data_IF_901905234554
#
_entry.id   IF_901905234554
#
_cell.length_a   1.000
_cell.length_b   1.000
_cell.length_c   1.000
_cell.angle_alpha   90.00
_cell.angle_beta   90.00
_cell.angle_gamma   90.00
#
_symmetry.space_group_name_H-M   'P 1'
#
loop_
_entity.id
_entity.type
_entity.pdbx_description
1 polymer ?
#
# COMPACT_ATOMS: atom_id res chain seq x y z
N UNK A 1 14.57 11.23 49.03
CA UNK A 1 15.77 11.54 48.56
C UNK A 1 15.20 11.05 46.93
N UNK A 2 15.52 11.74 45.82
CA UNK A 2 15.54 11.55 44.58
C UNK A 2 15.49 10.45 44.18
N UNK A 3 13.77 9.58 43.26
CA UNK A 3 13.86 10.50 42.23
C UNK A 3 12.17 10.39 41.92
N UNK A 4 11.35 11.54 42.11
CA UNK A 4 10.42 12.08 41.42
C UNK A 4 10.35 12.38 39.98
N UNK A 5 9.93 11.20 39.15
CA UNK A 5 9.78 11.85 37.63
C UNK A 5 9.13 10.95 36.69
N UNK A 6 8.00 10.63 35.73
CA UNK A 6 7.45 10.32 34.57
C UNK A 6 6.16 8.93 35.22
N UNK A 7 6.00 9.00 36.06
CA UNK A 7 4.23 8.41 36.06
C UNK A 7 3.18 9.07 35.91
N UNK A 8 3.02 10.41 34.64
CA UNK A 8 2.06 10.88 34.46
C UNK A 8 0.87 9.43 34.36
N UNK A 9 -0.30 9.08 35.13
CA UNK A 9 -1.58 9.13 34.94
C UNK A 9 -1.93 8.66 34.28
N UNK A 10 -1.82 7.71 33.14
CA UNK A 10 -2.85 6.82 32.02
C UNK A 10 -4.03 7.01 32.67
N UNK A 11 -4.99 7.77 32.51
CA UNK A 11 -6.19 7.38 33.09
C UNK A 11 -7.01 6.17 32.54
N UNK A 12 -6.85 4.94 33.35
CA UNK A 12 -7.14 3.67 32.74
C UNK A 12 -7.96 3.28 31.96
N UNK A 13 -8.09 3.01 30.59
CA UNK A 13 -8.61 2.46 29.67
C UNK A 13 -9.88 1.53 30.41
N UNK A 14 -10.79 1.94 30.36
CA UNK A 14 -11.99 1.28 31.19
C UNK A 14 -12.74 0.46 30.06
N UNK A 15 -12.96 0.77 28.69
CA UNK A 15 -13.76 0.31 27.75
C UNK A 15 -12.84 0.18 25.93
N UNK A 16 -13.80 -0.54 25.49
CA UNK A 16 -13.44 -0.25 23.51
C UNK A 16 -13.51 1.00 23.30
N UNK A 17 -14.72 1.27 23.84
CA UNK A 17 -14.87 2.75 22.92
C UNK A 17 -14.53 3.96 23.39
N UNK A 18 -13.86 3.77 24.75
CA UNK A 18 -12.75 4.72 24.91
C UNK A 18 -11.56 4.59 24.46
N UNK A 19 -10.84 3.39 23.96
CA UNK A 19 -9.90 3.04 23.53
C UNK A 19 -10.08 3.84 21.69
N UNK A 20 -11.28 2.96 21.29
CA UNK A 20 -11.34 3.94 19.66
C UNK A 20 -11.52 4.92 19.60
N UNK A 21 -12.09 5.72 20.77
CA UNK A 21 -11.78 7.55 20.44
C UNK A 21 -11.21 8.00 20.53
N UNK A 22 -9.89 7.33 21.57
CA UNK A 22 -8.59 7.88 21.96
C UNK A 22 -8.17 7.59 20.64
N UNK A 23 -8.11 6.02 20.00
CA UNK A 23 -7.40 6.03 18.63
C UNK A 23 -7.27 7.28 17.50
N UNK A 24 -8.82 7.68 17.22
CA UNK A 24 -9.62 8.27 16.00
C UNK A 24 -8.90 10.12 16.59
N UNK A 25 -8.89 10.16 17.65
CA UNK A 25 -8.56 11.49 18.91
C UNK A 25 -6.83 11.66 18.25
N UNK A 26 -6.16 10.76 17.90
CA UNK A 26 -4.89 10.46 18.02
C UNK A 26 -4.39 10.96 19.54
N UNK A 27 -4.71 10.39 20.57
CA UNK A 27 -4.56 10.73 22.31
C UNK A 27 -4.36 9.54 22.74
N UNK A 28 -3.18 9.39 23.22
CA UNK A 28 -2.75 8.32 24.00
C UNK A 28 -2.61 6.89 23.21
N UNK A 29 -2.43 7.10 22.03
CA UNK A 29 -2.57 6.07 20.80
C UNK A 29 -1.76 4.70 21.20
N UNK A 30 -0.61 4.75 22.57
CA UNK A 30 -0.26 3.49 22.76
C UNK A 30 -0.96 2.75 24.06
N UNK A 31 -1.80 3.47 24.78
CA UNK A 31 -1.97 2.58 25.70
C UNK A 31 -3.44 1.57 25.11
N UNK A 32 -4.11 3.19 24.19
CA UNK A 32 -5.15 2.43 23.83
C UNK A 32 -4.95 1.17 22.48
N UNK A 33 -3.98 1.28 21.68
CA UNK A 33 -4.00 0.11 21.35
C UNK A 33 -4.01 -1.26 21.70
N UNK A 34 -2.21 -1.07 23.10
CA UNK A 34 -2.04 -2.22 24.09
C UNK A 34 -3.51 -2.96 24.49
N UNK A 35 -4.37 -1.97 24.85
CA UNK A 35 -5.56 -2.41 25.63
C UNK A 35 -6.18 -3.30 24.49
N UNK A 36 -6.59 -2.61 23.57
CA UNK A 36 -7.68 -3.57 22.49
C UNK A 36 -7.07 -4.99 21.83
N UNK A 37 -5.60 -4.92 21.44
CA UNK A 37 -4.93 -5.84 21.72
C UNK A 37 -5.23 -7.27 22.54
N UNK A 38 -4.88 -6.94 23.95
CA UNK A 38 -5.53 -7.49 25.01
C UNK A 38 -6.58 -7.92 25.44
N UNK A 39 -7.87 -7.19 25.39
CA UNK A 39 -8.72 -7.28 25.35
C UNK A 39 -9.28 -8.62 24.33
N UNK A 40 -8.97 -8.70 22.88
CA UNK A 40 -9.02 -9.04 21.95
C UNK A 40 -10.39 -8.68 21.13
N UNK A 41 -10.80 -7.65 21.62
CA UNK A 41 -12.00 -7.45 21.30
C UNK A 41 -12.32 -7.37 19.60
N UNK A 42 -13.44 -7.73 19.45
CA UNK A 42 -13.69 -7.77 17.54
C UNK A 42 -13.73 -6.40 17.63
N UNK A 43 -13.03 -5.63 17.19
CA UNK A 43 -13.24 -4.32 16.96
C UNK A 43 -12.98 -4.26 14.98
N UNK A 44 -14.20 -4.02 14.80
CA UNK A 44 -14.52 -3.71 13.18
C UNK A 44 -13.60 -2.82 13.10
N UNK A 45 -12.88 -2.72 12.30
CA UNK A 45 -11.66 -1.68 12.05
C UNK A 45 -12.62 -0.50 11.21
N UNK A 46 -13.85 -0.77 10.31
CA UNK A 46 -14.92 0.16 10.16
C UNK A 46 -15.02 1.28 10.89
N UNK A 47 -14.56 0.98 12.16
CA UNK A 47 -15.31 2.16 13.45
C UNK A 47 -13.92 3.41 13.61
N UNK A 48 -13.01 2.61 13.31
CA UNK A 48 -11.58 3.62 13.16
C UNK A 48 -11.63 4.43 12.27
N UNK A 49 -11.12 5.90 12.06
CA UNK A 49 -11.37 6.89 10.93
C UNK A 49 -9.75 6.21 10.55
N UNK A 50 -9.87 6.49 9.23
CA UNK A 50 -8.76 6.01 8.08
C UNK A 50 -7.37 6.19 8.83
N UNK A 51 -7.35 6.96 9.34
CA UNK A 51 -5.55 8.20 9.87
C UNK A 51 -5.44 6.56 11.09
N UNK A 52 -6.62 6.61 12.27
CA UNK A 52 -6.50 5.09 13.44
C UNK A 52 -6.05 3.70 12.54
N UNK A 53 -6.09 3.64 11.54
CA UNK A 53 -6.44 2.67 10.67
C UNK A 53 -4.28 2.15 10.20
N UNK A 54 -4.27 3.52 9.71
CA UNK A 54 -2.77 3.87 9.35
C UNK A 54 -2.04 3.60 10.59
N UNK A 55 -2.15 4.01 11.75
CA UNK A 55 -2.04 4.19 12.72
C UNK A 55 -1.62 3.11 13.51
N UNK A 56 -2.27 1.81 13.38
CA UNK A 56 -2.35 0.85 13.75
C UNK A 56 -1.21 -0.22 12.77
N UNK A 57 -1.46 0.41 11.82
CA UNK A 57 -0.34 -0.10 10.46
C UNK A 57 0.47 -0.10 11.00
N UNK A 58 0.83 1.23 11.14
CA UNK A 58 2.39 1.66 11.40
C UNK A 58 3.12 1.08 12.78
N UNK A 59 2.10 0.48 13.42
CA UNK A 59 2.73 -0.19 14.99
C UNK A 59 2.77 -1.34 15.00
N UNK A 60 2.61 -2.09 13.39
CA UNK A 60 2.36 -3.57 13.03
C UNK A 60 1.61 -3.90 14.02
N UNK A 61 0.33 -3.59 14.30
CA UNK A 61 -0.55 -4.04 14.96
C UNK A 61 -1.26 -5.53 14.06
N UNK A 62 -1.63 -6.08 15.21
CA UNK A 62 -2.02 -7.74 14.55
C UNK A 62 -3.49 -7.38 14.51
N UNK A 63 -4.59 -6.25 14.57
CA UNK A 63 -5.56 -5.85 15.15
C UNK A 63 -5.72 -5.40 13.11
N UNK A 64 -4.76 -5.32 12.15
CA UNK A 64 -4.93 -5.15 10.58
C UNK A 64 -5.07 -6.09 9.93
N UNK A 65 -5.04 -7.19 10.70
CA UNK A 65 -5.13 -8.72 10.35
C UNK A 65 -6.77 -9.14 9.91
N UNK A 66 -7.39 -8.37 10.87
CA UNK A 66 -9.53 -8.71 11.06
C UNK A 66 -10.10 -8.32 10.06
N UNK A 67 -9.31 -7.02 9.18
CA UNK A 67 -10.51 -6.56 7.63
C UNK A 67 -10.36 -7.93 7.09
N UNK A 68 -12.31 -7.92 6.81
CA UNK A 68 -12.62 -8.93 5.83
C UNK A 68 -12.00 -9.53 4.49
N UNK A 69 -11.55 -9.87 3.85
CA UNK A 69 -10.83 -9.98 3.23
C UNK A 69 -11.68 -10.62 1.91
N UNK A 70 -11.88 -9.20 1.29
CA UNK A 70 -12.83 -9.27 -0.31
C UNK A 70 -11.56 -9.89 -1.45
N UNK A 71 -11.11 -10.67 -1.41
CA UNK A 71 -10.52 -11.44 -2.27
C UNK A 71 -11.01 -12.88 -2.82
N UNK A 72 -11.89 -12.95 -3.57
CA UNK A 72 -12.44 -14.27 -3.86
C UNK A 72 -10.76 -14.49 -4.78
N UNK A 73 -10.77 -15.72 -4.49
CA UNK A 73 -10.35 -17.46 -4.99
C UNK A 73 -8.41 -16.90 -5.45
N UNK A 74 -8.02 -17.23 -4.90
CA UNK A 74 -5.54 -16.84 -4.68
C UNK A 74 -5.68 -17.26 -6.44
N UNK A 75 -5.95 -16.92 -7.44
CA UNK A 75 -5.57 -17.77 -9.13
C UNK A 75 -4.43 -16.98 -9.01
N UNK A 76 -3.20 -17.02 -8.65
CA UNK A 76 -1.88 -16.61 -9.00
C UNK A 76 -2.02 -16.27 -10.45
N UNK A 77 -2.24 -14.73 -10.53
CA UNK A 77 -2.44 -13.65 -11.96
C UNK A 77 -0.75 -14.66 -12.57
N UNK A 78 -0.61 -14.94 -14.01
CA UNK A 78 0.36 -14.98 -14.36
C UNK A 78 1.14 -13.42 -14.82
N UNK A 79 2.32 -13.26 -14.65
CA UNK A 79 3.03 -12.14 -14.80
C UNK A 79 2.53 -11.55 -16.77
N UNK A 80 2.21 -12.18 -17.48
CA UNK A 80 1.96 -11.81 -18.50
C UNK A 80 0.38 -11.40 -18.69
N UNK A 81 -0.44 -11.68 -17.51
CA UNK A 81 -1.85 -10.95 -17.24
C UNK A 81 -1.66 -9.94 -16.12
N UNK A 82 -0.98 -9.76 -15.40
CA UNK A 82 -0.46 -8.64 -14.83
C UNK A 82 0.16 -7.26 -15.83
N UNK A 83 0.94 -7.91 -16.54
CA UNK A 83 1.29 -6.80 -18.00
C UNK A 83 0.07 -6.01 -18.54
N UNK A 84 -0.89 -7.25 -18.86
CA UNK A 84 -1.37 -7.27 -19.64
C UNK A 84 -2.74 -6.07 -18.79
N UNK A 85 -2.80 -6.28 -17.37
CA UNK A 85 -3.89 -5.46 -16.85
C UNK A 85 -3.35 -3.89 -16.63
N UNK A 86 -1.93 -3.81 -16.08
CA UNK A 86 -1.39 -2.66 -16.62
C UNK A 86 -1.74 -1.88 -17.36
N UNK A 87 -1.00 -2.54 -18.84
CA UNK A 87 -1.23 -1.54 -20.34
C UNK A 87 -2.82 -1.41 -20.20
N UNK A 88 -4.30 -2.24 -19.81
CA UNK A 88 -5.31 -1.48 -20.15
C UNK A 88 -6.04 -0.50 -19.26
N UNK A 89 -5.10 -0.11 -18.35
CA UNK A 89 -5.19 1.25 -17.38
C UNK A 89 -5.71 2.34 -18.39
N UNK A 90 -6.87 3.07 -18.01
CA UNK A 90 -7.28 4.14 -18.66
C UNK A 90 -7.16 5.50 -18.13
N UNK A 91 -5.69 6.10 -18.24
CA UNK A 91 -5.68 7.44 -17.53
C UNK A 91 -5.97 8.69 -18.38
N UNK A 92 -4.48 9.05 -19.07
CA UNK A 92 -5.01 10.35 -20.19
C UNK A 92 -4.29 9.84 -21.48
N UNK A 93 -4.10 10.57 -22.64
CA UNK A 93 -3.88 10.13 -23.78
C UNK A 93 -2.14 10.07 -24.12
N UNK A 94 -1.73 10.37 -23.08
CA UNK A 94 -0.27 10.46 -22.67
C UNK A 94 0.29 9.13 -22.13
N UNK A 95 -0.51 8.37 -21.59
CA UNK A 95 -0.32 6.95 -20.92
C UNK A 95 -0.47 6.21 -22.49
N UNK A 96 -1.54 6.56 -22.98
CA UNK A 96 -2.28 5.75 -24.33
C UNK A 96 -1.23 5.37 -25.24
N UNK A 97 -0.44 6.92 -25.63
CA UNK A 97 1.01 6.99 -26.05
C UNK A 97 2.25 6.42 -25.83
N UNK A 98 2.50 6.39 -24.56
CA UNK A 98 3.52 5.64 -23.77
C UNK A 98 3.16 4.31 -23.94
N UNK A 99 2.21 3.54 -23.66
CA UNK A 99 1.86 2.20 -23.93
C UNK A 99 1.82 1.73 -25.66
N UNK A 100 1.26 2.35 -26.47
CA UNK A 100 1.71 2.33 -28.06
C UNK A 100 2.91 2.47 -28.49
N UNK A 101 3.82 2.98 -28.27
CA UNK A 101 4.96 4.01 -27.95
C UNK A 101 5.81 2.26 -27.93
N UNK A 102 5.92 1.99 -26.64
CA UNK A 102 6.43 0.63 -25.31
C UNK A 102 6.00 -0.54 -25.97
N UNK A 103 5.20 -0.58 -26.80
CA UNK A 103 5.06 -2.35 -27.03
C UNK A 103 5.87 -2.58 -28.67
N UNK A 104 5.77 -1.49 -29.48
CA UNK A 104 6.82 -2.49 -30.48
C UNK A 104 8.15 -2.29 -30.73
N UNK A 105 8.82 -1.84 -29.98
CA UNK A 105 10.37 -0.56 -28.83
C UNK A 105 10.78 -2.17 -28.19
N UNK A 106 10.26 -2.95 -27.59
CA UNK A 106 10.50 -3.75 -26.76
C UNK A 106 10.49 -5.27 -27.41
N UNK A 107 10.51 -5.19 -28.14
CA UNK A 107 9.93 -6.67 -28.79
C UNK A 107 11.26 -6.50 -30.27
N UNK A 108 12.02 -5.68 -30.06
CA UNK A 108 13.31 -5.43 -31.33
C UNK A 108 14.63 -6.14 -30.42
N UNK A 109 14.51 -6.50 -29.04
CA UNK A 109 15.67 -7.07 -28.65
C UNK A 109 15.67 -8.86 -28.50
N UNK A 110 14.65 -9.11 -28.86
CA UNK A 110 14.21 -10.50 -28.88
C UNK A 110 15.29 -11.23 -30.45
N UNK A 111 16.47 -11.60 -29.63
CA UNK A 111 17.49 -12.33 -31.10
C UNK A 111 16.60 -14.12 -31.47
N UNK A 112 16.33 -14.18 -32.36
CA UNK A 112 15.74 -15.61 -32.94
C UNK A 112 16.45 -17.01 -32.81
N UNK A 113 17.42 -16.83 -32.72
CA UNK A 113 18.41 -17.89 -31.97
C UNK A 113 18.52 -18.64 -30.75
N UNK A 114 18.18 -18.52 -29.80
CA UNK A 114 18.68 -18.96 -28.45
C UNK A 114 17.09 -19.78 -27.70
N UNK A 115 18.17 -20.79 -27.35
CA UNK A 115 17.45 -21.72 -27.16
C UNK A 115 17.03 -21.32 -25.27
N UNK A 116 17.93 -20.31 -24.96
CA UNK A 116 17.66 -19.59 -23.62
C UNK A 116 16.45 -18.31 -23.53
N UNK A 117 15.18 -19.18 -24.25
CA UNK A 117 14.36 -18.91 -24.63
C UNK A 117 13.12 -18.12 -23.31
N UNK A 118 13.01 -19.49 -22.58
CA UNK A 118 12.21 -19.01 -21.35
C UNK A 118 12.83 -18.08 -20.80
N UNK A 119 13.96 -18.58 -20.21
CA UNK A 119 14.40 -17.49 -18.91
C UNK A 119 14.58 -16.42 -19.44
N UNK A 120 15.56 -15.92 -21.26
CA UNK A 120 14.77 -14.45 -21.77
C UNK A 120 14.12 -13.92 -21.77
N UNK A 121 12.51 -15.04 -22.11
CA UNK A 121 11.52 -14.36 -22.23
C UNK A 121 10.65 -13.87 -20.77
N UNK A 122 11.39 -14.09 -19.67
CA UNK A 122 11.00 -13.55 -18.32
C UNK A 122 11.61 -12.75 -17.81
N UNK A 123 12.89 -12.04 -18.05
CA UNK A 123 13.92 -11.27 -18.02
C UNK A 123 13.12 -10.16 -18.98
N UNK A 124 12.37 -10.19 -20.12
CA UNK A 124 12.12 -9.06 -21.12
C UNK A 124 10.88 -8.84 -20.79
N UNK A 125 10.10 -9.94 -20.28
CA UNK A 125 8.24 -9.38 -19.98
C UNK A 125 8.86 -8.22 -18.17
N UNK A 126 10.02 -9.05 -16.89
CA UNK A 126 10.52 -8.01 -15.92
C UNK A 126 10.44 -6.61 -16.79
N UNK A 127 11.14 -6.75 -17.20
CA UNK A 127 12.13 -5.35 -17.54
C UNK A 127 10.57 -4.37 -18.57
N UNK A 128 9.89 -5.14 -18.99
CA UNK A 128 8.59 -4.44 -19.51
C UNK A 128 7.90 -3.99 -18.59
N UNK A 129 7.02 -4.80 -18.06
CA UNK A 129 6.58 -4.92 -16.77
C UNK A 129 7.35 -3.11 -15.70
N UNK A 130 8.88 -3.53 -15.77
CA UNK A 130 9.18 -2.60 -15.00
C UNK A 130 9.05 -1.08 -15.08
N UNK A 131 9.09 -0.69 -16.84
CA UNK A 131 9.04 0.37 -17.81
C UNK A 131 7.97 0.25 -17.48
N UNK A 132 6.81 0.03 -17.94
CA UNK A 132 5.61 0.40 -17.39
C UNK A 132 5.18 1.04 -16.07
N UNK A 133 5.58 0.27 -14.43
CA UNK A 133 5.50 0.84 -13.53
C UNK A 133 6.59 2.03 -13.31
N UNK A 134 7.73 2.11 -13.74
CA UNK A 134 8.31 3.17 -13.70
C UNK A 134 7.63 4.34 -13.95
N UNK A 135 7.00 4.37 -15.37
CA UNK A 135 5.88 5.68 -15.75
C UNK A 135 4.83 5.72 -14.82
N UNK A 136 4.38 4.81 -14.32
CA UNK A 136 3.20 4.77 -13.53
C UNK A 136 3.43 5.55 -12.35
N UNK A 137 5.10 5.44 -11.92
CA UNK A 137 5.24 6.39 -10.72
C UNK A 137 4.93 7.72 -11.02
N UNK A 138 5.75 7.72 -12.36
CA UNK A 138 5.70 9.47 -12.83
C UNK A 138 4.56 9.89 -12.88
N UNK A 139 3.40 9.25 -13.20
CA UNK A 139 2.47 9.89 -13.47
C UNK A 139 1.61 9.77 -12.17
N UNK A 140 1.56 8.91 -11.08
CA UNK A 140 0.76 8.75 -9.71
C UNK A 140 1.58 9.73 -9.39
N UNK A 141 2.72 10.87 -9.57
CA UNK A 141 3.12 11.84 -8.73
C UNK A 141 2.32 12.96 -9.03
N UNK A 142 1.76 12.82 -10.35
CA UNK A 142 0.43 14.24 -10.66
C UNK A 142 -0.95 13.98 -10.38
N UNK A 143 -1.61 12.55 -10.36
CA UNK A 143 -2.87 12.61 -9.61
C UNK A 143 -3.36 11.09 -10.47
N UNK A 144 -4.62 11.46 -10.82
CA UNK A 144 -5.60 9.90 -11.19
C UNK A 144 -5.70 8.59 -10.39
N UNK A 145 -5.43 8.92 -8.92
CA UNK A 145 -5.39 7.81 -7.54
C UNK A 145 -6.99 7.43 -7.87
N UNK A 146 -7.71 8.04 -8.11
CA UNK A 146 -9.18 8.15 -7.88
C UNK A 146 -9.50 7.10 -9.13
N UNK A 147 -9.31 7.47 -10.33
CA UNK A 147 -9.48 6.68 -11.85
C UNK A 147 -8.98 5.32 -11.76
N UNK A 148 -7.63 5.20 -11.12
CA UNK A 148 -6.82 3.66 -11.14
C UNK A 148 -7.61 2.99 -9.82
N UNK A 149 -8.08 3.71 -8.98
CA UNK A 149 -8.77 2.79 -7.42
C UNK A 149 -9.57 2.07 -8.90
N UNK A 150 -10.48 2.76 -9.14
CA UNK A 150 -11.65 2.70 -9.63
C UNK A 150 -11.51 1.70 -11.12
N UNK A 151 -10.26 1.31 -11.63
CA UNK A 151 -9.69 0.44 -12.12
C UNK A 151 -8.99 -1.23 -11.63
N UNK A 152 -9.16 -1.02 -10.17
CA UNK A 152 -9.07 -2.29 -9.08
C UNK A 152 -7.08 -2.32 -9.69
N UNK A 153 -6.88 -1.68 -9.27
CA UNK A 153 -5.03 -1.06 -9.09
C UNK A 153 -4.73 -1.44 -7.59
N UNK A 154 -5.74 -1.05 -6.50
CA UNK A 154 -4.90 -1.70 -5.54
C UNK A 154 -4.82 -3.44 -5.40
N UNK A 155 -5.90 -3.70 -5.85
CA UNK A 155 -5.49 -5.34 -5.84
C UNK A 155 -4.55 -5.75 -7.19
N UNK A 156 -3.85 -5.19 -7.92
CA UNK A 156 -3.15 -5.21 -9.26
C UNK A 156 -1.54 -5.30 -8.63
N UNK A 157 -1.69 -4.29 -7.91
CA UNK A 157 -0.13 -3.63 -7.15
C UNK A 157 -0.20 -4.84 -6.12
N UNK A 158 -1.32 -5.26 -5.11
CA UNK A 158 -1.20 -6.44 -4.58
C UNK A 158 -0.53 -7.69 -4.40
N UNK A 159 -1.19 -8.33 -5.85
CA UNK A 159 -0.14 -9.20 -6.68
C UNK A 159 0.97 -9.14 -7.12
N UNK A 160 1.50 -7.75 -7.64
CA UNK A 160 2.39 -7.59 -8.42
C UNK A 160 3.57 -7.65 -6.91
N UNK A 161 3.20 -6.93 -5.95
CA UNK A 161 4.07 -7.15 -4.27
C UNK A 161 4.34 -8.47 -4.35
N UNK A 162 3.21 -9.03 -4.18
CA UNK A 162 3.21 -10.39 -3.54
C UNK A 162 3.96 -11.43 -4.42
N UNK A 163 3.82 -11.17 -5.92
CA UNK A 163 5.30 -12.05 -6.90
C UNK A 163 6.44 -11.65 -6.99
N UNK A 164 6.78 -10.01 -6.88
CA UNK A 164 8.43 -9.62 -6.76
C UNK A 164 8.77 -9.32 -5.75
N UNK A 165 7.99 -9.61 -4.34
CA UNK A 165 8.79 -9.07 -3.07
C UNK A 165 10.50 -9.50 -3.03
N UNK A 166 10.75 -11.05 -3.14
CA UNK A 166 11.71 -11.36 -3.35
C UNK A 166 12.52 -12.31 -4.71
N UNK A 167 11.77 -11.47 -5.74
CA UNK A 167 12.51 -12.09 -7.64
C UNK A 167 12.68 -10.69 -7.71
N UNK A 168 12.11 -9.85 -7.84
CA UNK A 168 12.54 -8.49 -8.68
C UNK A 168 12.13 -7.26 -7.78
N UNK A 169 13.40 -7.07 -7.14
CA UNK A 169 13.71 -5.66 -6.21
C UNK A 169 13.13 -4.32 -7.17
N UNK A 170 13.36 -4.12 -8.18
CA UNK A 170 13.13 -2.74 -8.99
C UNK A 170 11.67 -2.63 -8.85
N UNK A 171 10.98 -3.88 -9.70
CA UNK A 171 9.15 -4.19 -9.56
C UNK A 171 8.06 -3.48 -8.61
N UNK A 172 8.87 -4.29 -7.38
CA UNK A 172 8.60 -4.26 -6.26
C UNK A 172 8.42 -2.88 -5.82
N UNK A 173 9.20 -2.43 -5.85
CA UNK A 173 9.46 -0.89 -5.16
C UNK A 173 8.71 0.03 -5.97
N UNK A 174 8.70 0.17 -7.60
CA UNK A 174 7.76 0.50 -8.49
C UNK A 174 6.84 0.39 -8.03
N UNK A 175 5.93 -0.84 -7.67
CA UNK A 175 4.89 -1.34 -7.36
C UNK A 175 4.48 -0.88 -5.63
N UNK A 176 5.56 -0.22 -4.68
CA UNK A 176 4.86 0.39 -3.44
C UNK A 176 5.13 1.76 -3.68
N UNK A 177 5.80 2.28 -4.33
CA UNK A 177 5.98 3.98 -4.45
C UNK A 177 4.83 4.28 -5.26
N UNK A 178 3.92 3.83 -6.38
CA UNK A 178 2.62 3.96 -6.70
C UNK A 178 1.48 3.79 -6.15
N UNK A 179 1.80 2.71 -5.19
CA UNK A 179 0.80 2.58 -3.62
C UNK A 179 0.98 4.20 -2.99
N UNK A 180 2.16 4.46 -2.51
CA UNK A 180 1.93 5.76 -2.07
C UNK A 180 1.82 6.86 -2.35
N UNK A 181 1.90 7.04 -3.70
CA UNK A 181 1.55 8.23 -4.52
C UNK A 181 0.47 8.17 -5.04
N UNK A 182 -0.63 6.87 -4.41
CA UNK A 182 -1.73 6.88 -5.00
C UNK A 182 -2.47 7.41 -3.57
N UNK A 183 -1.78 6.71 -2.37
CA UNK A 183 -2.32 7.22 -0.59
C UNK A 183 -2.54 8.90 -0.39
N UNK A 184 -1.66 9.43 -1.26
CA UNK A 184 -0.81 10.63 -0.82
C UNK A 184 -2.49 11.84 -1.44
N UNK A 185 -2.60 11.33 -2.58
CA UNK A 185 -3.49 12.10 -3.55
C UNK A 185 -4.74 13.05 -2.43
N UNK A 186 -5.49 12.39 -2.02
CA UNK A 186 -6.93 12.86 -1.55
C UNK A 186 -7.45 11.88 0.27
N UNK A 187 -8.19 11.34 0.36
CA UNK A 187 -8.57 11.30 1.60
C UNK A 187 -9.65 9.89 0.85
N UNK A 188 -10.20 9.90 -0.19
CA UNK A 188 -11.22 9.06 -0.68
C UNK A 188 -9.96 7.74 -0.85
N UNK A 189 -8.56 8.39 -1.66
CA UNK A 189 -7.73 7.18 -2.03
C UNK A 189 -6.80 7.00 -0.96
N UNK A 190 -6.82 7.32 0.27
CA UNK A 190 -6.42 6.62 1.52
C UNK A 190 -7.60 6.00 2.26
N UNK A 191 -8.24 7.00 2.12
CA UNK A 191 -9.69 5.29 2.55
C UNK A 191 -9.71 4.18 1.91
N UNK A 192 -9.78 4.37 0.47
CA UNK A 192 -9.42 2.87 -0.29
C UNK A 192 -8.78 1.90 0.16
N UNK A 193 -7.28 2.45 0.25
CA UNK A 193 -6.17 1.86 0.42
C UNK A 193 -6.85 1.26 2.37
N UNK A 194 -6.78 2.19 2.78
CA UNK A 194 -7.20 1.27 4.73
C UNK A 194 -8.22 0.44 4.36
N UNK A 195 -9.35 0.68 3.41
CA UNK A 195 -10.42 -0.52 3.44
C UNK A 195 -10.03 -1.70 2.52
N UNK A 196 -8.83 -1.72 2.09
CA UNK A 196 -8.29 -2.52 0.96
C UNK A 196 -7.34 -3.54 1.99
N UNK A 197 -6.85 -4.80 1.47
CA UNK A 197 -6.04 -5.83 1.79
C UNK A 197 -4.62 -5.04 2.10
N UNK A 198 -4.54 -3.86 1.87
CA UNK A 198 -2.82 -3.47 2.26
C UNK A 198 -2.88 -3.61 3.20
N UNK A 199 -3.89 -3.05 3.96
CA UNK A 199 -3.31 -2.53 5.99
C UNK A 199 -2.61 -3.86 6.61
N UNK A 200 -3.60 -4.82 6.15
CA UNK A 200 -2.43 -5.79 6.91
C UNK A 200 -0.69 -6.06 6.22
N UNK A 201 -0.53 -6.20 5.11
CA UNK A 201 0.58 -5.60 4.40
C UNK A 201 1.36 -4.88 4.94
N UNK A 202 1.22 -3.56 5.05
CA UNK A 202 1.62 -2.35 5.71
C UNK A 202 1.82 -2.42 7.09
N UNK A 203 0.81 -3.28 7.65
CA UNK A 203 1.31 -3.91 9.83
C UNK A 203 2.70 -4.81 9.30
N UNK A 204 2.65 -5.45 8.26
CA UNK A 204 3.80 -6.57 8.31
C UNK A 204 4.77 -5.87 7.52
N UNK A 205 4.81 -4.57 6.72
CA UNK A 205 6.08 -3.68 6.45
C UNK A 205 6.37 -3.05 7.83
N UNK A 206 5.73 -2.36 8.48
CA UNK A 206 6.32 -1.75 9.41
C UNK A 206 7.00 -2.59 10.28
N UNK A 207 6.75 -3.69 10.26
CA UNK A 207 7.37 -4.94 11.53
C UNK A 207 9.09 -5.39 10.77
N UNK A 208 9.06 -5.30 9.06
CA UNK A 208 9.88 -5.63 8.30
C UNK A 208 11.05 -5.16 8.78
N UNK A 209 12.51 -5.82 8.42
CA UNK A 209 13.95 -5.66 8.49
C UNK A 209 14.40 -4.94 7.37
N UNK A 210 13.39 -5.05 6.02
CA UNK A 210 13.76 -4.18 5.24
C UNK A 210 13.30 -2.62 5.33
N UNK A 211 14.59 -1.61 5.03
CA UNK A 211 14.52 -0.44 4.97
C UNK A 211 13.13 0.19 3.98
N UNK A 212 13.24 -0.30 3.04
CA UNK A 212 12.23 0.35 1.86
C UNK A 212 10.95 -0.07 2.43
N UNK A 213 10.54 -1.37 3.11
CA UNK A 213 8.99 -1.51 3.62
C UNK A 213 8.69 -0.69 4.31
N UNK A 214 9.82 -0.40 5.53
CA UNK A 214 9.56 0.35 6.49
C UNK A 214 9.25 1.93 6.45
N UNK A 215 10.05 2.68 5.36
CA UNK A 215 9.94 3.70 5.13
C UNK A 215 8.40 4.09 4.29
N UNK A 216 8.12 3.07 3.41
CA UNK A 216 6.83 3.06 2.35
C UNK A 216 5.45 3.25 3.81
N UNK A 217 5.55 2.36 5.10
CA UNK A 217 4.75 1.86 5.63
C UNK A 217 4.63 3.82 6.71
N UNK A 218 5.82 4.20 6.61
CA UNK A 218 5.91 5.08 7.48
C UNK A 218 5.30 6.36 6.40
N UNK A 219 6.18 6.82 4.69
CA UNK A 219 5.07 7.82 3.86
C UNK A 219 3.75 7.77 3.96
N UNK A 220 3.46 6.34 4.05
CA UNK A 220 2.20 6.08 3.86
C UNK A 220 1.06 6.78 5.27
N UNK A 221 1.81 6.42 6.43
CA UNK A 221 1.39 7.37 7.60
C UNK A 221 1.38 8.87 7.72
N UNK A 222 2.53 9.32 7.36
CA UNK A 222 3.34 11.13 7.51
C UNK A 222 2.08 11.91 7.00
N UNK A 223 1.45 11.86 5.62
CA UNK A 223 0.44 12.45 4.47
C UNK A 223 -1.07 12.11 5.26
N UNK A 224 -1.45 11.02 5.72
CA UNK A 224 -2.68 11.39 6.55
C UNK A 224 -3.08 12.83 7.04
N UNK A 225 -2.26 12.96 8.46
CA UNK A 225 -2.22 14.06 8.62
C UNK A 225 -2.24 15.68 7.96
N UNK A 226 -1.33 15.59 7.21
CA UNK A 226 -1.51 16.68 6.05
C UNK A 226 -3.36 16.90 5.81
N UNK A 227 -3.62 15.78 5.21
CA UNK A 227 -4.87 16.36 4.26
C UNK A 227 -5.88 16.92 5.33
N UNK A 228 -5.91 16.80 6.61
CA UNK A 228 -6.61 17.43 7.47
C UNK A 228 -5.99 18.96 7.90
N UNK A 229 -5.11 19.25 7.68
CA UNK A 229 -4.81 20.92 7.44
C UNK A 229 -4.77 21.64 6.39
N UNK A 230 -4.70 20.84 5.47
CA UNK A 230 -5.61 21.85 4.01
C UNK A 230 -6.94 21.38 3.95
N UNK A 231 -7.72 20.68 4.72
CA UNK A 231 -9.55 20.60 5.04
C UNK A 231 -9.94 21.60 5.88
N UNK A 232 -9.07 22.32 6.83
CA UNK A 232 -9.49 23.47 7.44
C UNK A 232 -8.49 24.92 6.99
N UNK A 233 -8.71 25.19 6.20
CA UNK A 233 -8.06 26.31 5.26
C UNK A 233 -8.88 26.46 3.74
#
# INVERSE_FOLDING_TARGET
>A
MFATLKGRRDGKIQDSVQAIAMLNQNKNTKAAVEYLEKTKTDVELCILNTQARFRLALRGSPLCNRTATTLAEKSAKSVGMLENAIKRLVIDDKWEETVKWLIPHMCDEDDPSSYKYFLKRRRSQDLRLNRFLSQLVIITETGFGRELINQDILALLLELCNHYRETNRSIYLNTLKILANIVVQNEYCATAVANSEWLPVLAAMANSQIFEEVLMAEKVHYITPLLDFVLLL
#
